data_IF_497636828553
#
_entry.id   IF_497636828553
#
_cell.length_a   1.000
_cell.length_b   1.000
_cell.length_c   1.000
_cell.angle_alpha   90.00
_cell.angle_beta   90.00
_cell.angle_gamma   90.00
#
_symmetry.space_group_name_H-M   'P 1'
#
loop_
_entity.id
_entity.type
_entity.pdbx_description
1 polymer ?
#
# COMPACT_ATOMS: atom_id res chain seq x y z
N UNK A 1 14.76 15.98 -9.14
CA UNK A 1 13.54 15.06 -9.90
C UNK A 1 12.34 15.63 -10.04
N UNK A 2 11.36 16.03 -9.22
CA UNK A 2 9.71 16.70 -9.19
C UNK A 2 9.70 17.65 -10.12
N UNK A 3 10.41 18.86 -10.34
CA UNK A 3 10.32 19.76 -10.87
C UNK A 3 11.83 20.35 -11.45
N UNK A 4 11.68 20.89 -12.55
CA UNK A 4 12.89 21.80 -13.04
C UNK A 4 12.53 23.87 -12.98
N UNK A 5 13.39 23.87 -11.07
CA UNK A 5 12.86 25.42 -11.30
C UNK A 5 13.88 26.07 -11.73
N UNK A 6 13.30 27.17 -12.30
CA UNK A 6 13.47 28.47 -12.75
C UNK A 6 13.10 29.58 -11.78
N UNK A 7 14.26 30.38 -11.52
CA UNK A 7 14.68 31.64 -10.24
C UNK A 7 14.53 32.71 -10.87
N UNK A 8 13.58 33.96 -11.12
CA UNK A 8 14.00 34.78 -11.40
C UNK A 8 13.50 36.06 -10.87
N UNK A 9 14.19 37.58 -10.42
CA UNK A 9 13.86 38.51 -9.97
C UNK A 9 12.95 39.35 -11.07
N UNK A 10 12.42 40.51 -10.79
CA UNK A 10 11.53 41.28 -11.14
C UNK A 10 12.33 42.18 -11.52
N UNK A 11 12.82 42.88 -12.64
CA UNK A 11 12.96 44.59 -12.66
C UNK A 11 13.77 45.00 -11.33
N UNK A 12 12.25 45.26 -10.57
CA UNK A 12 12.47 46.23 -9.67
C UNK A 12 13.26 45.76 -7.88
N UNK A 13 13.99 44.36 -8.54
CA UNK A 13 14.85 43.98 -7.54
C UNK A 13 13.47 43.59 -6.09
N UNK A 14 12.13 43.93 -5.64
CA UNK A 14 11.52 43.82 -5.38
C UNK A 14 11.03 42.33 -4.99
N UNK A 15 10.72 41.73 -5.91
CA UNK A 15 9.97 40.43 -6.16
C UNK A 15 10.84 39.45 -6.61
N UNK A 16 10.70 38.14 -5.79
CA UNK A 16 11.16 36.80 -6.36
C UNK A 16 10.17 35.52 -7.08
N UNK A 17 10.39 35.94 -7.96
CA UNK A 17 9.60 34.51 -9.00
C UNK A 17 10.03 33.39 -8.91
N UNK A 18 9.37 32.05 -9.12
CA UNK A 18 9.60 30.90 -9.36
C UNK A 18 8.67 30.19 -10.30
N UNK A 19 9.58 29.92 -11.50
CA UNK A 19 8.65 29.05 -12.31
C UNK A 19 9.27 27.38 -11.88
N UNK A 20 8.16 26.77 -11.63
CA UNK A 20 7.98 25.31 -11.37
C UNK A 20 7.07 24.15 -12.35
N UNK A 21 7.56 24.13 -13.77
CA UNK A 21 6.48 23.25 -14.31
C UNK A 21 6.62 21.93 -13.36
N UNK A 22 5.67 20.67 -13.56
CA UNK A 22 5.86 19.29 -13.40
C UNK A 22 6.52 18.94 -14.69
N UNK A 23 7.21 17.76 -14.23
CA UNK A 23 7.61 16.83 -15.13
C UNK A 23 6.94 15.31 -15.24
N UNK A 24 7.28 14.96 -16.18
CA UNK A 24 6.65 13.53 -16.43
C UNK A 24 7.72 12.55 -16.79
N UNK A 25 7.32 11.25 -16.19
CA UNK A 25 8.15 10.39 -16.57
C UNK A 25 8.54 9.90 -17.92
N UNK A 26 10.00 10.00 -18.53
CA UNK A 26 9.46 9.50 -19.88
C UNK A 26 9.15 7.75 -20.00
N UNK A 27 8.99 7.61 -20.85
CA UNK A 27 8.54 5.85 -21.43
C UNK A 27 9.51 4.76 -21.14
N UNK A 28 10.73 5.41 -21.65
CA UNK A 28 11.85 4.01 -21.28
C UNK A 28 11.99 4.15 -19.79
N UNK A 29 11.95 5.05 -18.72
CA UNK A 29 12.09 4.38 -17.66
C UNK A 29 11.00 3.66 -17.02
N UNK A 30 10.18 3.20 -17.56
CA UNK A 30 8.85 2.65 -17.33
C UNK A 30 9.30 1.00 -17.95
N UNK A 31 8.53 0.14 -17.00
CA UNK A 31 8.83 -1.43 -16.82
C UNK A 31 7.47 -2.29 -17.54
N UNK A 32 7.42 -3.05 -18.60
CA UNK A 32 5.91 -3.39 -18.74
C UNK A 32 5.39 -4.19 -17.71
N UNK A 33 4.26 -3.84 -17.40
CA UNK A 33 3.68 -5.13 -16.55
C UNK A 33 3.70 -6.54 -16.41
N UNK A 34 4.01 -7.14 -15.90
CA UNK A 34 4.04 -8.63 -16.34
C UNK A 34 2.68 -9.04 -16.34
N UNK A 35 1.92 -9.90 -17.43
CA UNK A 35 0.90 -10.52 -17.61
C UNK A 35 1.58 -11.85 -16.99
N UNK A 36 0.54 -12.54 -16.22
CA UNK A 36 0.86 -13.97 -15.61
C UNK A 36 0.41 -14.80 -16.99
N UNK A 37 0.90 -15.54 -16.27
CA UNK A 37 0.53 -17.21 -18.13
C UNK A 37 -0.75 -18.00 -17.36
N UNK A 38 -1.45 -17.71 -18.77
CA UNK A 38 -2.90 -18.26 -19.07
C UNK A 38 -3.06 -19.86 -18.22
N UNK A 39 -2.03 -20.12 -18.60
CA UNK A 39 -1.82 -21.99 -18.55
C UNK A 39 -1.30 -22.38 -16.88
N UNK A 40 -0.48 -21.74 -16.48
CA UNK A 40 -0.81 -21.30 -14.74
C UNK A 40 -1.39 -20.54 -14.19
N UNK A 41 -2.22 -19.64 -14.36
CA UNK A 41 -3.14 -19.54 -14.03
C UNK A 41 -4.60 -20.11 -13.66
N UNK A 42 -4.75 -20.44 -12.57
CA UNK A 42 -5.99 -22.00 -12.56
C UNK A 42 -6.85 -20.95 -11.86
N UNK A 43 -6.98 -19.64 -12.02
CA UNK A 43 -7.94 -18.82 -11.56
C UNK A 43 -8.52 -17.52 -12.65
N UNK A 44 -8.59 -18.01 -14.05
CA UNK A 44 -8.64 -17.38 -15.24
C UNK A 44 -10.14 -17.92 -15.79
N UNK A 45 -10.68 -19.22 -15.04
CA UNK A 45 -11.64 -20.12 -16.15
C UNK A 45 -12.76 -19.66 -14.56
N UNK A 46 -13.59 -18.75 -15.14
CA UNK A 46 -14.59 -18.13 -14.09
C UNK A 46 -15.26 -19.14 -13.48
N UNK A 47 -15.72 -20.93 -13.84
CA UNK A 47 -16.53 -21.01 -13.11
C UNK A 47 -15.92 -21.86 -12.21
N UNK A 48 -14.01 -22.03 -12.00
CA UNK A 48 -13.42 -22.64 -11.29
C UNK A 48 -13.08 -21.58 -10.05
N UNK A 49 -12.84 -20.64 -10.52
CA UNK A 49 -12.92 -19.50 -9.31
C UNK A 49 -13.69 -19.35 -8.51
N UNK A 50 -15.94 -19.50 -8.90
CA UNK A 50 -16.37 -19.68 -8.24
C UNK A 50 -16.89 -20.70 -7.16
N UNK A 51 -15.52 -21.61 -8.20
CA UNK A 51 -15.89 -23.11 -6.92
C UNK A 51 -14.76 -22.93 -5.64
N UNK A 52 -13.95 -22.57 -6.26
CA UNK A 52 -12.26 -22.34 -5.55
C UNK A 52 -12.73 -21.31 -4.22
N UNK A 53 -13.34 -20.36 -4.25
CA UNK A 53 -13.44 -19.07 -3.36
C UNK A 53 -14.38 -20.11 -2.58
N UNK A 54 -15.21 -20.74 -2.97
CA UNK A 54 -16.35 -21.33 -1.99
C UNK A 54 -16.15 -22.61 -1.13
N UNK A 55 -14.83 -23.10 -0.79
CA UNK A 55 -14.17 -23.99 -0.54
C UNK A 55 -13.98 -23.30 1.47
N UNK A 56 -15.07 -23.48 1.97
CA UNK A 56 -15.62 -22.27 2.99
C UNK A 56 -14.71 -23.37 4.48
N UNK A 57 -14.58 -24.72 4.00
CA UNK A 57 -14.01 -25.76 4.38
C UNK A 57 -12.54 -25.74 5.43
N UNK A 58 -12.29 -24.76 4.33
CA UNK A 58 -10.85 -24.60 4.48
C UNK A 58 -10.49 -23.19 5.69
N UNK A 59 -10.93 -22.13 5.12
CA UNK A 59 -11.37 -21.39 5.68
C UNK A 59 -11.88 -21.01 6.75
N UNK A 60 -12.39 -21.90 7.53
CA UNK A 60 -13.37 -22.35 8.71
C UNK A 60 -12.36 -23.16 9.92
N UNK A 61 -11.68 -23.49 9.55
CA UNK A 61 -11.40 -24.40 10.04
C UNK A 61 -9.19 -23.81 10.84
N UNK A 62 -9.17 -23.08 9.37
CA UNK A 62 -7.47 -22.49 10.04
C UNK A 62 -7.46 -21.70 11.23
N UNK A 63 -7.24 -21.62 12.67
CA UNK A 63 -6.91 -20.78 13.09
C UNK A 63 -5.60 -19.92 12.83
N UNK A 64 -6.05 -18.90 12.30
CA UNK A 64 -5.40 -17.75 11.77
C UNK A 64 -4.24 -17.77 11.16
N UNK A 65 -3.18 -17.47 10.69
CA UNK A 65 -1.90 -17.03 10.30
C UNK A 65 -1.31 -17.03 11.85
N UNK A 66 0.02 -17.72 12.10
CA UNK A 66 0.99 -17.79 13.14
C UNK A 66 1.71 -16.43 13.22
N UNK A 67 1.59 -16.31 14.42
CA UNK A 67 2.59 -14.53 14.88
C UNK A 67 4.08 -14.81 13.71
N UNK A 68 4.76 -15.98 13.61
CA UNK A 68 5.92 -16.14 12.61
C UNK A 68 5.81 -15.82 11.67
N UNK A 69 4.05 -16.10 11.09
CA UNK A 69 4.47 -15.72 9.50
C UNK A 69 3.39 -14.59 9.46
N UNK A 70 3.05 -13.63 10.04
CA UNK A 70 2.62 -12.38 10.08
C UNK A 70 3.96 -11.72 10.29
N UNK A 71 4.18 -11.71 11.03
CA UNK A 71 6.16 -11.33 11.51
C UNK A 71 6.91 -11.35 10.05
N UNK A 72 6.99 -12.62 9.76
CA UNK A 72 7.94 -12.53 8.03
C UNK A 72 7.22 -11.91 7.18
N UNK A 73 6.02 -12.32 6.73
CA UNK A 73 5.13 -11.02 5.47
C UNK A 73 5.25 -10.13 5.86
N UNK A 74 5.37 -9.18 6.58
CA UNK A 74 5.08 -8.07 7.19
C UNK A 74 6.57 -7.23 7.36
N UNK A 75 7.60 -8.05 7.32
CA UNK A 75 9.09 -7.51 7.78
C UNK A 75 8.41 -6.72 8.85
N UNK A 76 7.96 -7.27 10.46
CA UNK A 76 7.33 -6.72 11.42
C UNK A 76 8.67 -7.43 12.65
N UNK A 77 8.20 -7.09 14.13
CA UNK A 77 8.65 -7.78 15.03
C UNK A 77 7.53 -8.69 15.56
N UNK A 78 8.01 -9.74 15.86
CA UNK A 78 6.90 -10.58 16.58
C UNK A 78 6.02 -9.81 17.53
N UNK A 79 6.25 -8.83 18.17
CA UNK A 79 5.72 -8.49 19.63
C UNK A 79 4.56 -7.61 19.33
N UNK A 80 4.32 -6.98 18.29
CA UNK A 80 3.25 -6.36 17.63
C UNK A 80 1.77 -7.31 17.52
N UNK A 81 2.12 -7.96 17.39
CA UNK A 81 1.09 -8.83 17.16
C UNK A 81 0.53 -9.65 18.17
N UNK A 82 1.14 -9.89 19.38
CA UNK A 82 0.51 -10.15 20.66
C UNK A 82 -0.65 -9.09 20.72
N UNK A 83 -1.61 -9.83 21.82
CA UNK A 83 -2.88 -8.60 22.48
C UNK A 83 -2.47 -7.75 23.66
N UNK A 84 -2.90 -6.73 23.42
CA UNK A 84 -2.41 -5.80 24.83
C UNK A 84 -3.79 -5.87 25.25
N UNK A 85 -3.03 -5.63 27.23
CA UNK A 85 -4.09 -5.88 27.53
C UNK A 85 -5.10 -4.52 27.79
N UNK A 86 -6.30 -5.07 29.01
CA UNK A 86 -7.56 -4.44 28.76
C UNK A 86 -7.56 -2.64 28.52
N UNK A 87 -6.61 -2.60 30.08
CA UNK A 87 -5.99 -1.17 30.47
C UNK A 87 -5.57 -0.55 29.47
N UNK A 88 -4.89 -0.42 28.57
CA UNK A 88 -4.22 0.17 27.44
C UNK A 88 -5.68 0.67 26.26
N UNK A 89 -6.11 -0.53 26.17
CA UNK A 89 -7.17 -0.96 25.62
C UNK A 89 -8.55 0.13 25.55
N UNK A 90 -8.75 0.53 26.72
CA UNK A 90 -10.09 1.08 27.13
C UNK A 90 -9.50 2.62 26.89
N UNK A 91 -8.34 3.16 27.26
CA UNK A 91 -7.92 4.53 26.93
C UNK A 91 -7.27 4.85 25.44
N UNK A 92 -7.78 4.46 24.91
CA UNK A 92 -7.84 4.59 23.17
C UNK A 92 -8.44 4.71 23.13
N UNK A 93 -8.46 6.64 22.47
CA UNK A 93 -9.58 6.82 22.23
C UNK A 93 -10.31 6.45 20.72
N UNK A 94 -12.13 6.09 21.05
CA UNK A 94 -12.68 5.13 19.79
C UNK A 94 -12.99 6.71 18.83
N UNK A 95 -12.91 7.77 19.28
CA UNK A 95 -13.23 8.74 18.06
C UNK A 95 -12.58 10.02 17.70
N UNK A 96 -11.02 9.42 17.46
CA UNK A 96 -10.44 10.52 17.31
C UNK A 96 -10.33 11.71 16.70
N UNK A 97 -10.44 13.16 16.52
CA UNK A 97 -10.63 14.11 15.82
C UNK A 97 -9.88 13.75 14.75
N UNK A 98 -10.70 13.16 13.23
CA UNK A 98 -10.36 13.19 11.79
C UNK A 98 -9.64 14.68 11.26
N UNK A 99 -8.76 14.89 11.44
CA UNK A 99 -8.14 16.07 10.52
C UNK A 99 -7.88 15.87 8.22
N UNK A 100 -8.15 16.85 8.09
CA UNK A 100 -8.65 16.34 6.32
C UNK A 100 -9.08 15.13 6.04
#
# INVERSE_FOLDING_TARGET
FHSKVELAVTSDLKTIVCYHPSLEIPYEHTKPIPRPDPVNNKEENLDQVLKSRLNEKELKNKRGPTIEELSKMFYTTKHRWYPVGQYHRRRRDPNPPKDR
#
